data_IF_241744859101
#
_entry.id   IF_241744859101
#
_cell.length_a   1.000
_cell.length_b   1.000
_cell.length_c   1.000
_cell.angle_alpha   90.00
_cell.angle_beta   90.00
_cell.angle_gamma   90.00
#
_symmetry.space_group_name_H-M   'P 1'
#
loop_
_entity.id
_entity.type
_entity.pdbx_description
1 polymer ?
#
# COMPACT_ATOMS: atom_id res chain seq x y z
N UNK A 1 13.17 13.08 41.60
CA UNK A 1 13.38 12.20 40.48
C UNK A 1 12.67 11.13 40.54
N UNK A 2 11.44 11.23 40.06
CA UNK A 2 10.24 10.43 39.24
C UNK A 2 10.83 8.88 38.85
N UNK A 3 10.78 7.86 39.12
CA UNK A 3 11.05 6.45 38.54
C UNK A 3 9.83 6.35 37.92
N UNK A 4 10.41 6.52 36.12
CA UNK A 4 10.22 5.83 35.14
C UNK A 4 10.00 4.76 35.46
N UNK A 5 8.63 4.20 35.54
CA UNK A 5 8.28 2.22 35.64
C UNK A 5 8.81 1.40 34.40
N UNK A 6 9.52 0.32 34.75
CA UNK A 6 10.04 -0.50 33.92
C UNK A 6 8.51 -0.63 32.79
N UNK A 7 7.42 -1.04 33.22
CA UNK A 7 5.87 -1.76 33.12
C UNK A 7 5.84 -0.30 31.99
N UNK A 8 6.53 1.06 31.77
CA UNK A 8 5.56 2.01 30.88
C UNK A 8 6.92 1.82 29.45
N UNK A 9 8.28 1.69 30.14
CA UNK A 9 8.84 1.30 28.90
C UNK A 9 9.12 0.00 27.70
N UNK A 10 8.87 -0.85 28.93
CA UNK A 10 8.14 -2.64 28.04
C UNK A 10 6.72 -2.29 27.01
N UNK A 11 5.29 -1.56 27.56
CA UNK A 11 4.54 -1.62 26.80
C UNK A 11 4.68 -0.26 25.50
N UNK A 12 5.57 0.54 25.78
CA UNK A 12 5.93 1.62 24.71
C UNK A 12 7.01 0.51 23.36
N UNK A 13 7.72 -0.51 23.97
CA UNK A 13 8.66 -1.09 23.10
C UNK A 13 7.71 -2.28 22.25
N UNK A 14 6.42 -2.56 23.08
CA UNK A 14 5.55 -3.37 22.01
C UNK A 14 4.56 -2.44 21.81
N UNK A 15 4.15 -1.43 21.28
CA UNK A 15 3.33 -0.52 20.71
C UNK A 15 4.28 -0.09 19.57
N UNK A 16 5.63 -0.38 19.89
CA UNK A 16 6.52 0.41 18.52
C UNK A 16 6.81 -1.31 17.91
N UNK A 17 7.11 -2.49 18.23
CA UNK A 17 6.76 -3.79 17.33
C UNK A 17 5.32 -4.00 16.93
N UNK A 18 4.48 -3.90 17.64
CA UNK A 18 2.95 -3.55 16.51
C UNK A 18 3.00 -3.11 15.63
N UNK A 19 3.44 -1.64 15.98
CA UNK A 19 3.53 -0.48 14.60
C UNK A 19 4.55 -1.33 13.28
N UNK A 20 5.46 -1.86 13.76
CA UNK A 20 6.48 -2.07 12.43
C UNK A 20 6.10 -2.86 11.93
N UNK A 21 5.72 -4.30 12.63
CA UNK A 21 4.91 -5.86 12.08
C UNK A 21 3.40 -5.11 11.66
N UNK A 22 2.62 -4.08 11.55
CA UNK A 22 1.55 -3.98 10.94
C UNK A 22 2.08 -3.30 9.54
N UNK A 23 2.94 -2.73 9.27
CA UNK A 23 3.66 -1.63 8.31
C UNK A 23 4.19 -2.57 7.34
N UNK A 24 4.95 -3.68 7.77
CA UNK A 24 5.26 -5.10 6.90
C UNK A 24 4.45 -5.52 6.89
N UNK A 25 3.43 -6.01 7.41
CA UNK A 25 2.21 -6.75 6.72
C UNK A 25 1.34 -6.04 5.63
N UNK A 26 1.22 -5.21 5.73
CA UNK A 26 0.99 -4.16 4.64
C UNK A 26 1.33 -3.82 3.27
N UNK A 27 3.33 -3.78 3.48
CA UNK A 27 3.90 -4.01 2.51
C UNK A 27 4.03 -5.00 1.54
N UNK A 28 4.23 -6.46 2.12
CA UNK A 28 4.07 -7.88 1.75
C UNK A 28 3.11 -8.36 1.05
N UNK A 29 1.28 -7.85 1.68
CA UNK A 29 0.12 -7.61 1.42
C UNK A 29 -0.21 -7.31 -0.05
N UNK A 30 -0.36 -5.73 -0.13
CA UNK A 30 -0.40 -4.72 -0.81
C UNK A 30 0.73 -3.89 -1.95
N UNK A 31 1.60 -3.59 -1.08
CA UNK A 31 2.52 -2.08 -1.58
C UNK A 31 4.31 -3.18 -1.95
N UNK A 32 3.81 -4.40 -2.34
CA UNK A 32 5.37 -5.24 -2.91
C UNK A 32 6.19 -5.02 -4.03
N UNK A 33 6.14 -3.46 -4.56
CA UNK A 33 6.90 -2.84 -5.87
C UNK A 33 6.60 -1.51 -5.38
N UNK A 34 7.31 -0.50 -5.76
CA UNK A 34 7.19 0.91 -5.91
C UNK A 34 5.95 1.15 -7.06
N UNK A 35 6.02 0.60 -7.55
CA UNK A 35 4.42 0.45 -8.75
C UNK A 35 3.39 0.54 -8.15
N UNK A 36 3.06 -0.35 -7.34
CA UNK A 36 1.75 -0.42 -6.44
C UNK A 36 1.97 0.44 -5.43
N UNK A 37 2.84 1.10 -4.55
CA UNK A 37 3.12 2.08 -3.72
C UNK A 37 2.33 3.19 -4.72
N UNK A 38 2.55 3.86 -5.95
CA UNK A 38 1.68 4.96 -6.76
C UNK A 38 0.65 4.53 -6.95
N UNK A 39 -0.19 3.01 -6.99
CA UNK A 39 -1.39 2.44 -7.52
C UNK A 39 -1.83 3.26 -6.27
N UNK A 40 -1.85 2.53 -4.69
CA UNK A 40 -2.09 2.77 -3.23
C UNK A 40 -2.53 4.19 -3.17
N UNK A 41 -1.66 5.33 -3.46
CA UNK A 41 -1.51 6.39 -3.23
C UNK A 41 -2.77 7.13 -4.28
N UNK A 42 -2.32 6.61 -5.56
CA UNK A 42 -3.68 7.37 -6.96
C UNK A 42 -5.02 7.14 -6.05
N UNK A 43 -5.33 5.35 -5.48
CA UNK A 43 -6.84 5.43 -5.37
C UNK A 43 -7.24 5.97 -4.22
N UNK A 44 -6.28 6.34 -2.85
CA UNK A 44 -6.06 6.70 -1.67
C UNK A 44 -6.34 8.83 -2.36
N UNK A 45 -6.01 8.82 -3.45
CA UNK A 45 -6.01 10.54 -3.58
C UNK A 45 -7.48 10.61 -4.53
N UNK A 46 -7.95 9.90 -4.77
CA UNK A 46 -8.94 9.54 -6.28
C UNK A 46 -10.06 8.29 -5.55
N UNK A 47 -10.64 8.63 -4.28
CA UNK A 47 -11.53 7.75 -3.91
C UNK A 47 -12.65 7.04 -4.92
N UNK A 48 -13.19 8.23 -5.15
CA UNK A 48 -14.58 8.20 -6.16
C UNK A 48 -14.49 7.88 -7.14
N UNK A 49 -12.84 7.45 -7.87
CA UNK A 49 -12.62 7.24 -9.48
C UNK A 49 -12.44 5.89 -9.82
N UNK A 50 -13.42 5.59 -10.84
CA UNK A 50 -13.58 4.13 -11.41
C UNK A 50 -12.61 4.41 -12.94
N UNK A 51 -11.23 3.64 -13.31
CA UNK A 51 -10.71 4.14 -14.35
C UNK A 51 -10.43 2.91 -14.58
N UNK A 52 -10.09 2.82 -16.33
CA UNK A 52 -9.46 1.65 -17.10
C UNK A 52 -7.69 1.76 -16.77
N UNK A 53 -7.40 0.69 -17.47
CA UNK A 53 -5.44 0.81 -17.02
C UNK A 53 -4.75 1.31 -17.62
N UNK A 54 -5.58 2.23 -18.70
CA UNK A 54 -4.67 2.84 -19.64
C UNK A 54 -4.94 4.42 -19.28
N UNK A 55 -6.67 4.78 -18.72
CA UNK A 55 -6.54 6.06 -18.05
C UNK A 55 -5.55 5.96 -16.61
N UNK A 56 -5.46 5.04 -15.70
CA UNK A 56 -4.23 4.90 -14.47
C UNK A 56 -2.89 5.23 -15.43
N UNK A 57 -2.58 4.32 -16.63
CA UNK A 57 -1.27 4.70 -16.97
C UNK A 57 -0.90 5.51 -17.78
N UNK A 58 -1.72 6.40 -17.83
CA UNK A 58 -1.32 7.88 -18.23
C UNK A 58 -0.73 9.08 -17.71
N UNK A 59 -2.05 8.44 -16.31
CA UNK A 59 -1.40 9.12 -15.10
C UNK A 59 0.09 8.91 -14.31
N UNK A 60 0.22 7.52 -13.81
CA UNK A 60 1.30 7.26 -13.71
C UNK A 60 2.63 7.43 -14.56
N UNK A 61 2.36 7.56 -15.88
CA UNK A 61 3.25 7.90 -16.32
C UNK A 61 3.80 6.63 -17.00
N UNK A 62 3.28 4.92 -16.81
CA UNK A 62 4.06 3.98 -17.12
C UNK A 62 3.12 3.15 -18.15
N UNK A 63 3.30 2.15 -18.95
CA UNK A 63 3.07 1.34 -19.20
C UNK A 63 1.58 0.53 -19.22
N UNK A 64 0.97 0.43 -20.04
CA UNK A 64 -0.91 -0.12 -19.83
C UNK A 64 -0.16 -1.48 -19.34
N UNK A 65 0.13 -2.30 -20.00
CA UNK A 65 0.64 -4.02 -19.92
C UNK A 65 1.05 -4.15 -18.20
N UNK A 66 2.00 -3.42 -18.14
CA UNK A 66 2.62 -3.14 -16.57
C UNK A 66 1.45 -2.55 -15.29
N UNK A 67 0.74 -1.55 -15.19
CA UNK A 67 -0.44 -1.53 -14.49
C UNK A 67 -1.59 -2.23 -14.76
N UNK A 68 -1.85 -2.46 -15.77
CA UNK A 68 -2.90 -3.56 -15.70
C UNK A 68 -2.84 -5.41 -14.87
N UNK A 69 -0.94 -5.58 -15.02
CA UNK A 69 -0.62 -6.51 -14.14
C UNK A 69 -0.94 -6.32 -12.71
N UNK A 70 -0.38 -4.70 -12.15
CA UNK A 70 -0.44 -4.37 -10.37
C UNK A 70 -1.61 -4.46 -10.04
N UNK A 71 -2.76 -3.92 -11.24
CA UNK A 71 -4.16 -3.36 -11.25
C UNK A 71 -4.91 -4.85 -10.48
N UNK A 72 -4.49 -6.01 -11.52
CA UNK A 72 -4.92 -7.43 -10.90
C UNK A 72 -4.67 -7.71 -9.81
N UNK A 73 -3.69 -7.74 -9.68
CA UNK A 73 -2.66 -8.07 -8.41
C UNK A 73 -3.30 -7.64 -7.40
N UNK A 74 -3.32 -5.98 -6.95
CA UNK A 74 -4.51 -5.66 -6.00
C UNK A 74 -5.59 -5.80 -5.68
N UNK A 75 -6.18 -6.32 -7.18
CA UNK A 75 -7.59 -6.60 -6.82
C UNK A 75 -7.67 -7.54 -6.45
N UNK A 76 -6.95 -8.73 -6.33
CA UNK A 76 -6.83 -10.17 -5.74
C UNK A 76 -6.57 -9.69 -4.40
N UNK A 77 -6.47 -8.65 -3.73
CA UNK A 77 -5.84 -8.42 -1.89
C UNK A 77 -6.80 -7.86 -1.90
N UNK A 78 -7.93 -7.20 -2.51
CA UNK A 78 -9.24 -6.66 -1.98
C UNK A 78 -8.58 -4.83 -1.83
N UNK A 79 -8.10 -4.89 -2.59
CA UNK A 79 -8.08 -3.14 -1.91
C UNK A 79 -8.22 -2.12 -3.26
N UNK A 80 -8.63 -2.82 -4.55
CA UNK A 80 -9.37 -2.12 -5.06
C UNK A 80 -10.39 -3.67 -5.80
N UNK A 81 -11.61 -2.66 -6.34
CA UNK A 81 -12.51 -3.38 -7.33
C UNK A 81 -12.30 -3.20 -9.06
N UNK A 82 -12.37 -4.40 -9.17
CA UNK A 82 -12.47 -4.49 -10.91
C UNK A 82 -13.72 -5.18 -11.32
N UNK A 83 -14.56 -4.00 -11.91
CA UNK A 83 -15.67 -4.04 -12.49
C UNK A 83 -15.20 -4.30 -13.99
N UNK A 84 -15.86 -5.66 -14.42
CA UNK A 84 -16.04 -5.96 -15.60
C UNK A 84 -17.17 -5.38 -16.49
N UNK A 85 -16.89 -4.70 -17.78
CA UNK A 85 -17.71 -5.00 -18.74
C UNK A 85 -17.55 -5.25 -20.15
N UNK A 86 -17.92 -6.58 -20.56
CA UNK A 86 -17.03 -7.53 -21.67
C UNK A 86 -15.85 -7.88 -21.30
N UNK A 87 -14.93 -7.83 -22.09
CA UNK A 87 -13.34 -7.18 -22.35
C UNK A 87 -13.16 -6.72 -21.61
N UNK A 88 -13.49 -5.12 -21.16
CA UNK A 88 -12.90 -4.35 -20.82
C UNK A 88 -12.98 -4.41 -19.21
N UNK A 89 -11.89 -4.30 -18.41
CA UNK A 89 -11.93 -3.95 -16.72
C UNK A 89 -11.97 -2.16 -16.41
N UNK A 90 -12.40 -2.19 -15.18
CA UNK A 90 -12.54 -0.46 -14.92
C UNK A 90 -12.08 -0.91 -13.30
N UNK A 91 -11.46 -0.37 -12.51
CA UNK A 91 -10.86 -0.29 -11.40
C UNK A 91 -11.53 0.72 -10.69
N UNK A 92 -11.93 0.48 -9.20
CA UNK A 92 -12.06 1.31 -8.25
C UNK A 92 -11.51 0.82 -7.08
N UNK A 93 -11.35 2.54 -6.39
CA UNK A 93 -10.96 2.07 -4.95
C UNK A 93 -12.14 1.54 -4.02
N UNK A 94 -11.24 0.34 -3.45
CA UNK A 94 -12.20 -0.25 -2.59
C UNK A 94 -13.42 0.44 -1.50
N UNK A 95 -14.49 -0.15 -1.42
CA UNK A 95 -15.30 0.13 -0.34
C UNK A 95 -15.48 -0.60 0.94
N UNK A 96 -14.45 -1.32 0.97
CA UNK A 96 -14.06 -1.90 2.05
C UNK A 96 -13.67 -1.02 3.75
N UNK A 97 -14.14 -0.23 4.74
CA UNK A 97 -14.04 0.35 5.62
C UNK A 97 -12.44 0.28 6.36
N UNK A 98 -12.28 -1.43 6.62
CA UNK A 98 -10.98 -2.05 7.43
C UNK A 98 -9.91 -1.84 6.37
N UNK A 99 -10.29 -1.72 5.04
CA UNK A 99 -8.63 -1.54 4.12
C UNK A 99 -8.85 -0.33 3.80
N UNK A 100 -9.59 0.51 3.84
CA UNK A 100 -9.32 1.88 3.69
C UNK A 100 -8.81 2.58 5.19
N UNK A 101 -9.54 2.22 6.26
CA UNK A 101 -8.34 2.54 7.30
C UNK A 101 -6.79 1.88 7.29
N UNK A 102 -6.70 0.74 6.90
CA UNK A 102 -5.50 0.51 6.33
C UNK A 102 -4.62 1.36 5.84
N UNK A 103 -5.11 1.32 4.58
CA UNK A 103 -4.18 2.45 3.58
C UNK A 103 -4.24 3.57 4.06
N UNK A 104 -5.28 4.48 4.62
CA UNK A 104 -4.82 5.15 5.48
C UNK A 104 -3.70 5.55 6.54
N UNK A 105 -3.36 4.78 7.39
CA UNK A 105 -2.36 4.43 8.57
C UNK A 105 -1.07 4.58 7.89
N UNK A 106 -1.20 3.32 6.56
CA UNK A 106 -0.13 3.06 6.05
C UNK A 106 0.64 4.47 5.29
N UNK A 107 0.03 5.19 4.63
CA UNK A 107 0.25 6.82 4.15
C UNK A 107 0.60 7.69 4.45
N UNK A 108 -0.22 7.72 5.85
CA UNK A 108 0.29 8.60 7.02
C UNK A 108 1.96 8.43 7.84
N UNK A 109 1.94 6.98 7.93
CA UNK A 109 3.23 6.77 8.46
C UNK A 109 4.70 6.95 7.27
N UNK A 110 3.74 7.20 6.21
CA UNK A 110 4.85 7.75 5.21
C UNK A 110 5.19 9.52 5.21
N UNK A 111 4.45 9.92 6.24
CA UNK A 111 4.49 11.48 5.93
C UNK A 111 5.97 11.53 7.01
N UNK A 112 6.42 10.93 7.58
CA UNK A 112 7.40 10.98 8.31
C UNK A 112 8.62 10.25 7.91
N UNK A 113 9.56 11.31 7.60
CA UNK A 113 10.68 10.99 6.87
C UNK A 113 11.70 9.82 6.96
N UNK A 114 11.52 9.42 8.48
CA UNK A 114 12.36 7.89 8.91
C UNK A 114 11.76 6.71 8.82
N UNK A 115 10.17 6.84 9.03
CA UNK A 115 9.52 5.55 8.59
C UNK A 115 9.28 5.71 7.19
N UNK A 116 9.30 6.65 6.55
CA UNK A 116 9.52 6.59 5.07
C UNK A 116 10.20 6.04 4.53
N UNK A 117 11.61 6.26 4.75
CA UNK A 117 12.78 5.73 4.66
C UNK A 117 12.65 4.34 4.77
N UNK A 118 12.00 4.24 6.03
CA UNK A 118 11.92 2.62 6.87
C UNK A 118 11.46 1.79 5.38
N UNK A 119 10.41 2.29 4.99
CA UNK A 119 9.10 1.43 3.76
C UNK A 119 9.56 1.55 2.65
N UNK A 120 9.90 2.56 2.16
CA UNK A 120 10.65 2.45 0.89
C UNK A 120 11.89 1.68 0.39
N UNK A 121 12.55 1.23 1.80
CA UNK A 121 13.83 0.58 1.35
C UNK A 121 13.47 -0.60 1.65
N UNK A 122 11.82 -1.07 2.25
CA UNK A 122 11.87 -2.65 2.50
C UNK A 122 10.77 -2.88 0.85
N UNK A 123 10.56 -2.09 0.52
CA UNK A 123 9.51 -1.75 -0.56
C UNK A 123 10.60 -2.77 -1.75
N UNK A 124 11.70 -1.57 -1.92
CA UNK A 124 12.45 -1.95 -2.76
C UNK A 124 13.55 -3.40 -2.46
N UNK A 125 13.68 -4.12 -1.54
CA UNK A 125 14.15 -5.20 -0.95
C UNK A 125 13.22 -6.06 -1.65
N UNK A 126 11.98 -6.25 -1.36
CA UNK A 126 10.80 -7.07 -1.24
C UNK A 126 10.22 -7.18 -2.92
N UNK A 127 10.64 -6.33 -3.32
CA UNK A 127 11.15 -6.42 -5.23
C UNK A 127 11.67 -6.60 -5.70
N UNK A 128 13.34 -6.48 -4.96
CA UNK A 128 13.99 -7.10 -5.82
C UNK A 128 14.30 -8.70 -5.51
N UNK A 129 13.97 -9.36 -4.39
CA UNK A 129 13.57 -10.33 -4.08
C UNK A 129 13.13 -11.74 -5.07
N UNK A 130 11.52 -10.66 -5.43
CA UNK A 130 10.89 -11.03 -6.78
C UNK A 130 11.36 -11.31 -7.74
N UNK A 131 12.31 -10.35 -8.05
CA UNK A 131 12.60 -10.38 -9.63
C UNK A 131 13.44 -11.68 -9.99
N UNK A 132 14.10 -12.36 -8.30
CA UNK A 132 15.39 -13.34 -8.30
C UNK A 132 14.11 -14.70 -9.12
N UNK A 133 13.20 -14.94 -8.24
CA UNK A 133 12.48 -16.54 -8.62
C UNK A 133 11.57 -16.37 -9.81
#
# INVERSE_FOLDING_TARGET
MGKINERQFKNVDNEVLSLEKSLENFILNYASSLTKLELIRFFAENTFTCSRAEGIASYVGRKTAVIEKELKSLSKSGLIDEIKNGELSAYCYTSDEETQKKVEFFLENLNDRTTRLKIISKILKTEAERDVL
#
